data_IF_990249645723
#
_entry.id   IF_990249645723
#
_cell.length_a   1.000
_cell.length_b   1.000
_cell.length_c   1.000
_cell.angle_alpha   90.00
_cell.angle_beta   90.00
_cell.angle_gamma   90.00
#
_symmetry.space_group_name_H-M   'P 1'
#
loop_
_entity.id
_entity.type
_entity.pdbx_description
1 polymer ?
#
# COMPACT_ATOMS: atom_id res chain seq x y z
N UNK A 1 -34.33 23.96 -45.06
CA UNK A 1 -34.39 23.26 -45.09
C UNK A 1 -33.01 22.12 -45.63
N UNK A 2 -32.40 21.55 -44.99
CA UNK A 2 -31.25 20.33 -45.72
C UNK A 2 -30.42 20.27 -44.01
N UNK A 3 -31.36 18.35 -44.05
CA UNK A 3 -30.55 18.20 -42.88
C UNK A 3 -30.53 16.66 -43.89
N UNK A 4 -28.93 16.32 -42.87
CA UNK A 4 -27.74 15.06 -43.49
C UNK A 4 -26.87 15.39 -42.97
N UNK A 5 -26.17 14.21 -42.06
CA UNK A 5 -26.30 13.09 -41.45
C UNK A 5 -25.56 13.00 -40.51
N UNK A 6 -24.98 12.93 -39.53
CA UNK A 6 -23.83 12.72 -38.50
C UNK A 6 -24.05 11.17 -37.91
N UNK A 7 -23.14 10.01 -38.57
CA UNK A 7 -22.89 9.08 -38.06
C UNK A 7 -22.43 8.85 -37.07
N UNK A 8 -22.73 7.97 -35.89
CA UNK A 8 -22.48 7.95 -34.38
C UNK A 8 -21.45 7.34 -34.38
N UNK A 9 -20.25 7.21 -34.03
CA UNK A 9 -19.17 6.42 -34.24
C UNK A 9 -18.81 6.30 -32.19
N UNK A 10 -20.00 5.96 -31.97
CA UNK A 10 -20.57 4.88 -30.74
C UNK A 10 -20.10 3.72 -30.21
N UNK A 11 -19.78 3.12 -30.92
CA UNK A 11 -20.06 1.19 -30.77
C UNK A 11 -18.56 0.94 -30.86
N UNK A 12 -18.15 0.89 -29.75
CA UNK A 12 -16.68 0.49 -29.54
C UNK A 12 -16.15 0.29 -28.09
N UNK A 13 -17.23 0.75 -27.21
CA UNK A 13 -17.08 0.68 -25.56
C UNK A 13 -18.04 -0.68 -25.26
N UNK A 14 -17.73 -1.94 -25.77
CA UNK A 14 -18.07 -2.97 -25.20
C UNK A 14 -16.65 -3.72 -24.27
N UNK A 15 -15.98 -3.05 -23.71
CA UNK A 15 -15.33 -3.39 -22.72
C UNK A 15 -16.09 -4.08 -21.31
N UNK A 16 -16.50 -5.80 -21.17
CA UNK A 16 -17.10 -6.28 -20.19
C UNK A 16 -16.56 -5.80 -19.40
N UNK A 17 -18.08 -5.65 -18.40
CA UNK A 17 -18.02 -4.99 -16.80
C UNK A 17 -18.00 -6.20 -16.80
N UNK A 18 -16.75 -6.63 -16.07
CA UNK A 18 -15.99 -7.62 -15.13
C UNK A 18 -16.05 -6.41 -13.78
N UNK A 19 -17.56 -7.01 -13.18
CA UNK A 19 -17.94 -6.65 -12.34
C UNK A 19 -16.77 -7.92 -10.88
N UNK A 20 -15.60 -7.32 -10.83
CA UNK A 20 -14.91 -8.05 -9.47
C UNK A 20 -15.83 -7.78 -8.33
N UNK A 21 -16.23 -8.80 -8.61
CA UNK A 21 -17.29 -8.64 -6.99
C UNK A 21 -16.21 -9.03 -5.62
N UNK A 22 -16.01 -7.95 -4.81
CA UNK A 22 -15.15 -7.64 -3.87
C UNK A 22 -15.62 -8.69 -2.98
N UNK A 23 -15.36 -9.84 -2.48
CA UNK A 23 -16.02 -10.56 -1.98
C UNK A 23 -15.24 -10.22 -0.39
N UNK A 24 -16.24 -9.60 0.30
CA UNK A 24 -15.58 -9.34 2.13
C UNK A 24 -16.00 -10.84 2.61
N UNK A 25 -14.40 -11.05 3.59
CA UNK A 25 -14.58 -12.26 4.25
C UNK A 25 -14.42 -11.69 5.61
N UNK A 26 -15.71 -11.95 6.75
CA UNK A 26 -15.82 -11.54 7.54
C UNK A 26 -15.79 -9.88 8.10
N UNK A 27 -15.17 -9.62 9.56
CA UNK A 27 -15.27 -8.08 9.63
C UNK A 27 -14.15 -7.37 9.38
N UNK A 28 -14.28 -6.07 9.53
CA UNK A 28 -13.14 -4.77 9.15
C UNK A 28 -12.79 -4.62 7.42
N UNK A 29 -13.95 -5.04 6.38
CA UNK A 29 -14.20 -4.89 5.27
C UNK A 29 -12.54 -5.87 4.82
N UNK A 30 -12.91 -6.91 5.35
CA UNK A 30 -11.55 -7.75 4.87
C UNK A 30 -11.77 -8.31 3.40
N UNK A 31 -11.03 -8.32 2.70
CA UNK A 31 -10.77 -9.00 1.10
C UNK A 31 -9.54 -9.99 1.18
N UNK A 32 -10.32 -11.29 0.42
CA UNK A 32 -9.06 -12.21 0.28
C UNK A 32 -9.05 -12.11 -1.60
N UNK A 33 -7.58 -11.80 -2.09
CA UNK A 33 -7.20 -11.95 -3.33
C UNK A 33 -6.05 -12.76 -3.68
N UNK A 34 -6.12 -13.46 -4.80
CA UNK A 34 -4.66 -14.14 -5.57
C UNK A 34 -3.61 -13.13 -5.92
N UNK A 35 -2.60 -13.25 -5.69
CA UNK A 35 -1.71 -12.25 -5.90
C UNK A 35 -1.36 -12.19 -7.37
N UNK A 36 -1.84 -13.70 -8.02
CA UNK A 36 -1.41 -13.51 -9.57
C UNK A 36 -2.64 -13.16 -10.43
N UNK A 37 -4.02 -12.91 -9.58
CA UNK A 37 -5.12 -12.60 -10.21
C UNK A 37 -4.73 -11.11 -11.21
N UNK A 38 -3.66 -10.03 -11.14
CA UNK A 38 -3.57 -9.39 -11.53
C UNK A 38 -3.09 -9.19 -12.77
N UNK A 39 -3.32 -9.31 -13.90
CA UNK A 39 -2.51 -9.01 -15.18
C UNK A 39 -1.00 -8.12 -15.13
N UNK A 40 0.12 -8.80 -15.29
CA UNK A 40 0.87 -7.61 -15.04
C UNK A 40 0.85 -6.24 -16.48
N UNK A 41 0.84 -4.76 -15.85
CA UNK A 41 0.92 -4.08 -16.83
C UNK A 41 1.80 -4.07 -17.68
N UNK A 42 2.01 -3.97 -18.98
CA UNK A 42 2.87 -3.98 -19.99
C UNK A 42 4.06 -2.77 -19.23
N UNK A 43 5.13 -2.89 -19.63
CA UNK A 43 6.16 -1.91 -18.55
C UNK A 43 6.28 -0.76 -19.71
N UNK A 44 5.67 0.89 -18.59
CA UNK A 44 5.10 2.14 -19.26
C UNK A 44 7.01 2.29 -19.67
N UNK A 45 6.56 2.48 -21.02
CA UNK A 45 8.04 2.94 -22.13
C UNK A 45 7.65 4.23 -21.76
N UNK A 46 8.53 5.22 -21.23
CA UNK A 46 8.85 6.35 -20.85
C UNK A 46 9.74 7.09 -22.02
N UNK A 47 9.35 8.07 -22.75
CA UNK A 47 10.07 8.27 -23.18
C UNK A 47 11.56 8.89 -22.77
N UNK A 48 13.05 9.28 -23.49
CA UNK A 48 14.07 9.92 -22.66
C UNK A 48 14.20 11.29 -22.10
N UNK A 49 13.49 11.88 -23.18
CA UNK A 49 12.80 13.46 -22.06
C UNK A 49 12.45 13.38 -21.08
N UNK A 50 11.94 12.67 -20.34
CA UNK A 50 11.24 12.31 -18.91
C UNK A 50 12.42 11.86 -18.05
N UNK A 51 13.54 11.83 -18.61
CA UNK A 51 14.79 11.83 -17.23
C UNK A 51 15.89 12.90 -17.73
N UNK A 52 15.40 13.62 -18.56
CA UNK A 52 16.01 15.00 -18.68
C UNK A 52 15.40 16.07 -18.09
N UNK A 53 16.38 17.07 -17.04
CA UNK A 53 16.46 17.87 -16.17
C UNK A 53 15.77 18.92 -16.70
N UNK A 54 14.47 19.29 -16.25
CA UNK A 54 13.89 20.70 -16.91
C UNK A 54 14.33 22.02 -16.54
N UNK A 55 14.38 22.98 -16.79
CA UNK A 55 15.32 24.26 -16.07
C UNK A 55 13.83 24.75 -14.53
N UNK A 56 13.07 23.95 -14.31
CA UNK A 56 12.18 23.93 -13.56
C UNK A 56 12.70 23.42 -12.06
N UNK A 57 13.09 21.58 -12.51
CA UNK A 57 13.80 20.85 -11.86
C UNK A 57 15.01 21.74 -11.41
N UNK A 58 15.61 22.21 -11.77
CA UNK A 58 17.05 22.72 -12.04
C UNK A 58 17.28 23.79 -10.73
N UNK A 59 15.46 24.19 -10.93
CA UNK A 59 15.89 25.97 -9.57
C UNK A 59 14.84 25.07 -8.52
N UNK A 60 14.38 24.37 -8.37
CA UNK A 60 13.74 23.04 -7.27
C UNK A 60 15.24 22.55 -6.19
N UNK A 61 16.25 21.97 -7.36
CA UNK A 61 17.12 21.17 -6.65
C UNK A 61 18.05 22.77 -6.17
N UNK A 62 18.55 23.83 -6.95
CA UNK A 62 19.39 24.42 -6.41
C UNK A 62 18.69 25.36 -4.77
N UNK A 63 17.27 25.35 -4.94
CA UNK A 63 16.50 26.08 -3.88
C UNK A 63 16.70 25.33 -2.74
N UNK A 64 16.37 23.35 -2.77
CA UNK A 64 17.02 22.31 -1.86
C UNK A 64 18.14 22.71 -1.73
N UNK A 65 19.16 22.36 -2.39
CA UNK A 65 20.49 22.82 -1.64
C UNK A 65 20.88 23.87 -1.26
N UNK A 66 20.62 25.39 -1.35
CA UNK A 66 20.55 26.13 -0.57
C UNK A 66 20.19 26.76 0.53
N UNK A 67 19.20 26.00 0.53
CA UNK A 67 18.20 25.77 1.96
C UNK A 67 18.82 24.87 3.15
N UNK A 68 19.28 23.60 2.26
CA UNK A 68 20.29 22.32 2.96
C UNK A 68 21.22 22.93 3.73
N UNK A 69 21.79 23.85 3.04
CA UNK A 69 23.20 24.27 3.30
C UNK A 69 23.48 25.51 4.25
N UNK A 70 21.58 26.20 4.12
CA UNK A 70 21.40 27.06 5.31
C UNK A 70 21.11 26.50 6.83
N UNK A 71 20.66 25.46 6.53
CA UNK A 71 20.04 24.42 7.38
C UNK A 71 21.25 23.83 7.97
N UNK A 72 22.35 23.56 7.45
CA UNK A 72 23.49 22.77 8.32
C UNK A 72 24.77 23.90 8.74
N UNK A 73 24.67 25.40 8.25
CA UNK A 73 25.32 26.65 8.99
C UNK A 73 24.67 27.18 9.37
N UNK A 74 23.56 27.15 9.91
CA UNK A 74 22.78 28.07 10.76
C UNK A 74 21.75 26.85 11.73
N UNK A 75 22.14 25.63 11.84
CA UNK A 75 21.62 25.11 12.98
C UNK A 75 20.83 25.49 13.86
N UNK A 76 20.10 25.68 14.55
CA UNK A 76 19.61 26.20 15.94
C UNK A 76 19.86 25.25 16.88
N UNK A 77 19.89 25.23 17.84
CA UNK A 77 20.54 24.11 19.22
C UNK A 77 18.64 23.72 19.10
N UNK A 78 18.38 22.46 19.19
CA UNK A 78 16.89 21.80 19.68
C UNK A 78 17.54 21.34 21.07
N UNK A 79 16.54 22.31 22.24
CA UNK A 79 16.34 21.96 23.14
C UNK A 79 15.16 20.47 23.69
N UNK A 80 16.14 19.90 24.31
CA UNK A 80 14.28 19.05 24.88
C UNK A 80 13.13 19.90 24.97
N UNK A 81 12.58 20.48 25.67
CA UNK A 81 11.43 21.16 25.73
C UNK A 81 11.05 21.21 24.13
N UNK A 82 12.19 21.45 22.58
CA UNK A 82 11.19 21.91 21.50
C UNK A 82 11.15 20.52 20.93
N UNK A 83 12.42 19.37 21.44
CA UNK A 83 11.49 18.56 20.39
C UNK A 83 10.58 17.59 20.81
N UNK A 84 10.56 17.71 22.46
CA UNK A 84 9.11 16.61 22.81
C UNK A 84 8.00 17.39 22.46
N UNK A 85 8.11 19.05 21.97
CA UNK A 85 6.85 19.79 21.33
C UNK A 85 6.40 19.67 20.22
N UNK A 86 7.80 19.61 19.49
CA UNK A 86 7.47 19.35 17.90
C UNK A 86 7.11 17.70 17.61
N UNK A 87 7.85 16.65 18.44
CA UNK A 87 7.10 15.36 18.29
C UNK A 87 5.92 14.98 19.27
N UNK A 88 5.27 15.62 19.84
CA UNK A 88 3.93 15.56 20.15
C UNK A 88 3.02 16.30 19.57
N UNK A 89 3.28 17.59 18.29
CA UNK A 89 2.61 18.07 17.43
C UNK A 89 2.12 17.31 16.08
N UNK A 90 3.85 16.20 16.05
CA UNK A 90 3.84 15.93 14.83
C UNK A 90 3.19 14.35 14.96
N UNK A 91 3.32 13.57 15.96
CA UNK A 91 2.25 12.50 16.36
C UNK A 91 0.58 12.81 16.19
N UNK A 92 0.98 14.03 16.30
CA UNK A 92 -0.89 14.32 16.94
C UNK A 92 -1.49 14.84 15.10
N UNK A 93 -0.80 15.51 14.55
CA UNK A 93 -1.10 15.61 13.01
C UNK A 93 -1.26 13.81 12.07
N UNK A 94 0.05 13.35 12.38
CA UNK A 94 -0.14 11.88 11.98
C UNK A 94 -1.37 11.28 12.10
N UNK A 95 -1.99 11.08 13.56
CA UNK A 95 -2.78 10.15 13.90
C UNK A 95 -4.08 11.18 13.61
N UNK A 96 -4.32 12.08 13.40
CA UNK A 96 -5.28 12.70 12.69
C UNK A 96 -5.27 12.75 11.45
N UNK A 97 -4.69 12.41 10.36
CA UNK A 97 -4.63 12.63 9.36
C UNK A 97 -4.64 11.36 8.26
N UNK A 98 -3.93 9.90 9.38
CA UNK A 98 -4.27 8.69 9.05
C UNK A 98 -4.97 7.70 10.15
N UNK A 99 -5.95 8.14 9.94
CA UNK A 99 -7.14 7.40 10.93
C UNK A 99 -7.75 6.01 10.36
N UNK A 100 -7.36 5.66 9.26
CA UNK A 100 -7.56 3.96 8.85
C UNK A 100 -6.07 3.46 8.18
N UNK A 101 -6.02 2.40 8.62
CA UNK A 101 -4.56 1.64 8.18
C UNK A 101 -5.08 0.35 7.44
N UNK A 102 -4.79 0.30 6.36
CA UNK A 102 -4.93 -0.81 5.27
C UNK A 102 -3.88 -2.08 5.79
N UNK A 103 -3.65 -3.14 6.41
CA UNK A 103 -3.11 -4.08 6.14
C UNK A 103 -2.70 -5.20 5.16
N UNK A 104 -2.03 -5.28 4.81
CA UNK A 104 -1.82 -6.90 3.72
C UNK A 104 -0.94 -8.31 4.41
N UNK A 105 -1.53 -9.00 4.46
CA UNK A 105 -0.99 -10.10 5.09
C UNK A 105 -0.77 -11.25 3.46
N UNK A 106 0.34 -11.37 2.90
CA UNK A 106 0.46 -12.42 1.70
C UNK A 106 0.89 -13.39 2.39
N UNK A 107 0.00 -14.53 2.21
CA UNK A 107 0.47 -16.04 2.96
C UNK A 107 1.74 -16.62 1.69
N UNK A 108 1.76 -18.20 1.85
CA UNK A 108 3.12 -18.68 1.12
C UNK A 108 2.03 -19.05 -0.37
N UNK A 109 0.77 -19.58 0.30
CA UNK A 109 -0.35 -19.94 -1.30
C UNK A 109 -0.25 -18.44 -2.43
N UNK A 110 0.52 -17.65 -1.83
CA UNK A 110 0.04 -16.09 -2.94
C UNK A 110 -1.23 -15.59 -2.64
N UNK A 111 -2.37 -16.20 -1.55
CA UNK A 111 -3.42 -15.48 -1.09
C UNK A 111 -2.76 -14.68 -0.01
N UNK A 112 -3.97 -13.16 -0.47
CA UNK A 112 -3.25 -11.95 0.28
C UNK A 112 -4.80 -11.78 1.01
N UNK A 113 -4.86 -11.50 2.41
CA UNK A 113 -5.97 -10.94 3.18
C UNK A 113 -5.04 -9.77 3.50
N UNK A 114 -6.54 -8.47 2.60
CA UNK A 114 -6.56 -7.29 3.28
C UNK A 114 -7.46 -6.76 3.96
N UNK A 115 -6.89 -6.08 5.00
CA UNK A 115 -8.12 -5.93 6.17
C UNK A 115 -7.91 -4.56 6.67
N UNK A 116 -9.12 -3.36 6.94
CA UNK A 116 -8.84 -2.50 7.58
C UNK A 116 -8.98 -2.08 8.99
N UNK A 117 -7.63 -1.39 9.82
CA UNK A 117 -7.39 -1.63 11.46
C UNK A 117 -7.55 0.28 11.58
N UNK A 118 -7.87 0.52 12.60
CA UNK A 118 -7.49 1.73 13.35
C UNK A 118 -6.17 2.23 13.39
N UNK A 119 -5.53 3.05 13.42
CA UNK A 119 -4.25 3.42 14.04
C UNK A 119 -3.69 2.78 15.20
N UNK A 120 -4.63 3.26 16.37
CA UNK A 120 -4.71 3.00 17.64
C UNK A 120 -4.76 1.75 18.07
N UNK A 121 -4.63 0.54 17.46
CA UNK A 121 -5.02 -1.09 17.14
C UNK A 121 -3.65 -1.61 17.31
N UNK A 122 -3.63 -3.02 17.97
CA UNK A 122 -2.57 -3.00 18.39
C UNK A 122 -1.95 -4.47 17.66
N UNK A 123 -0.45 -4.71 17.06
CA UNK A 123 0.13 -5.56 16.42
C UNK A 123 -0.67 -6.96 16.82
N UNK A 124 -0.65 -6.98 18.10
CA UNK A 124 -1.62 -8.63 18.87
C UNK A 124 -3.21 -8.29 17.91
N UNK A 125 -3.91 -7.14 17.83
CA UNK A 125 -5.29 -7.48 17.54
C UNK A 125 -5.49 -8.02 16.31
N UNK A 126 -3.78 -7.59 15.25
CA UNK A 126 -3.84 -7.79 14.20
C UNK A 126 -3.26 -9.16 13.68
N UNK A 127 -2.54 -9.72 14.69
CA UNK A 127 -2.50 -10.90 15.03
C UNK A 127 -3.27 -11.95 15.02
N UNK A 128 -4.29 -11.75 16.13
CA UNK A 128 -5.74 -12.36 16.49
C UNK A 128 -6.41 -12.43 15.69
N UNK A 129 -6.49 -11.03 14.67
CA UNK A 129 -7.93 -11.23 13.41
C UNK A 129 -6.83 -12.01 12.37
N UNK A 130 -5.70 -12.09 12.19
CA UNK A 130 -5.19 -13.33 10.64
C UNK A 130 -5.40 -15.01 11.24
N UNK A 131 -5.04 -15.29 12.86
CA UNK A 131 -5.80 -16.41 13.06
C UNK A 131 -7.05 -16.89 13.00
N UNK A 132 -7.89 -15.95 13.17
CA UNK A 132 -9.28 -16.07 12.89
C UNK A 132 -9.78 -16.80 11.23
N UNK A 133 -8.85 -16.55 10.48
CA UNK A 133 -8.85 -16.75 8.94
C UNK A 133 -7.88 -18.36 8.60
N UNK A 134 -6.99 -18.26 9.83
CA UNK A 134 -5.87 -19.75 9.46
C UNK A 134 -6.63 -21.13 9.70
N UNK A 135 -6.39 -22.15 9.16
CA UNK A 135 -6.87 -23.18 9.67
C UNK A 135 -6.10 -23.98 10.94
N UNK A 136 -6.63 -24.49 12.20
CA UNK A 136 -5.72 -25.15 13.46
C UNK A 136 -4.77 -25.41 12.92
N UNK A 137 -3.63 -25.43 12.97
CA UNK A 137 -2.39 -26.53 13.05
C UNK A 137 -2.52 -28.07 13.72
N UNK A 138 -2.79 -28.59 12.39
CA UNK A 138 -2.90 -29.95 12.73
C UNK A 138 -2.05 -30.33 13.13
N UNK A 139 -1.00 -30.50 14.06
CA UNK A 139 0.80 -30.53 14.27
C UNK A 139 -0.03 -32.46 14.39
N UNK A 140 0.22 -32.88 12.85
CA UNK A 140 0.53 -34.30 13.35
C UNK A 140 2.35 -34.41 12.69
N UNK A 141 3.06 -34.88 14.01
CA UNK A 141 4.20 -35.02 13.51
C UNK A 141 4.40 -36.44 12.79
N UNK A 142 4.31 -36.41 11.96
CA UNK A 142 4.96 -37.64 11.19
C UNK A 142 6.33 -38.34 11.89
N UNK A 143 5.46 -39.31 12.92
CA UNK A 143 6.87 -40.40 13.44
C UNK A 143 7.79 -40.73 12.58
N UNK A 144 8.97 -39.88 12.88
CA UNK A 144 10.02 -40.66 12.49
C UNK A 144 10.13 -42.04 12.95
N UNK A 145 10.00 -42.67 11.52
CA UNK A 145 10.67 -44.33 11.49
C UNK A 145 11.95 -44.57 11.77
N UNK A 146 12.11 -45.09 12.95
CA UNK A 146 13.57 -45.36 13.44
C UNK A 146 13.00 -46.53 14.45
N UNK A 147 12.53 -47.63 14.12
CA UNK A 147 12.49 -48.58 14.63
C UNK A 147 14.26 -49.37 14.78
N UNK A 148 15.21 -49.05 15.84
CA UNK A 148 15.91 -49.99 15.70
C UNK A 148 15.91 -51.07 16.34
N UNK A 149 15.92 -52.04 15.76
CA UNK A 149 15.85 -53.53 16.26
C UNK A 149 17.03 -54.06 17.18
N UNK A 150 15.94 -54.57 18.31
CA UNK A 150 17.35 -55.30 18.94
C UNK A 150 17.83 -56.44 18.58
#
# INVERSE_FOLDING_TARGET
MAEESLQSDADLINGENREQSVHFVGERNAIVFSADTGEPLPPLELPDDFFELNNDDVRVLFKELKQNREDLENRPLRTKAVRDMEDSASTLSRLNRYTRTVIRVQFPDRLVLQAVFNHSETVQTVADFIKTFLEPPDIRPHPSQYSVRQ
#
